data_IF_742589919801
#
_entry.id   IF_742589919801
#
_cell.length_a   1.000
_cell.length_b   1.000
_cell.length_c   1.000
_cell.angle_alpha   90.00
_cell.angle_beta   90.00
_cell.angle_gamma   90.00
#
_symmetry.space_group_name_H-M   'P 1'
#
loop_
_entity.id
_entity.type
_entity.pdbx_description
1 polymer ?
#
# COMPACT_ATOMS: atom_id res chain seq x y z
N UNK A 1 -44.37 22.72 -25.55
CA UNK A 1 -42.93 23.42 -24.80
C UNK A 1 -42.53 22.45 -23.60
N UNK A 2 -41.73 20.92 -23.56
CA UNK A 2 -41.68 20.80 -21.80
C UNK A 2 -40.07 20.95 -22.02
N UNK A 3 -39.68 21.49 -21.20
CA UNK A 3 -37.79 22.04 -20.59
C UNK A 3 -37.68 20.68 -19.58
N UNK A 4 -36.75 19.93 -21.06
CA UNK A 4 -35.94 18.96 -19.66
C UNK A 4 -34.79 19.33 -19.13
N UNK A 5 -34.85 19.02 -18.04
CA UNK A 5 -33.66 19.26 -16.79
C UNK A 5 -32.87 18.31 -16.90
N UNK A 6 -31.80 18.59 -17.27
CA UNK A 6 -30.81 17.64 -17.47
C UNK A 6 -29.88 17.48 -15.69
N UNK A 7 -30.09 16.10 -15.38
CA UNK A 7 -29.90 16.15 -14.05
C UNK A 7 -28.03 15.53 -14.25
N UNK A 8 -27.44 17.12 -13.83
CA UNK A 8 -26.28 17.06 -13.73
C UNK A 8 -25.44 15.88 -12.20
N UNK A 9 -25.06 15.06 -12.65
CA UNK A 9 -24.77 14.14 -11.32
C UNK A 9 -23.10 14.83 -10.63
N UNK A 10 -23.65 15.26 -9.94
CA UNK A 10 -22.63 15.76 -8.89
C UNK A 10 -21.75 14.99 -8.14
N UNK A 11 -20.44 14.57 -9.47
CA UNK A 11 -19.25 13.63 -9.03
C UNK A 11 -18.46 14.17 -7.48
N UNK A 12 -19.03 13.56 -6.55
CA UNK A 12 -18.39 13.95 -4.98
C UNK A 12 -16.96 13.71 -5.17
N UNK A 13 -15.98 14.14 -5.39
CA UNK A 13 -14.74 14.33 -5.18
C UNK A 13 -14.35 13.42 -3.98
N UNK A 14 -13.39 12.11 -4.11
CA UNK A 14 -13.31 11.43 -3.21
C UNK A 14 -12.26 12.02 -2.16
N UNK A 15 -12.74 12.03 -1.24
CA UNK A 15 -12.39 12.61 -0.07
C UNK A 15 -10.55 12.74 0.16
N UNK A 16 -9.93 13.57 0.01
CA UNK A 16 -8.68 13.59 0.45
C UNK A 16 -8.39 12.87 1.65
N UNK A 17 -7.36 12.18 1.37
CA UNK A 17 -6.90 11.28 2.71
C UNK A 17 -6.69 12.18 3.80
N UNK A 18 -7.48 12.86 4.32
CA UNK A 18 -7.30 13.54 6.03
C UNK A 18 -6.77 12.77 6.67
N UNK A 19 -5.67 12.07 6.55
CA UNK A 19 -4.49 10.66 8.15
C UNK A 19 -4.95 11.79 9.34
N UNK A 20 -6.64 11.77 9.77
CA UNK A 20 -6.37 12.10 11.37
C UNK A 20 -6.85 11.03 11.87
N UNK A 21 -6.39 10.02 12.31
CA UNK A 21 -6.51 9.29 13.08
C UNK A 21 -4.81 8.67 13.68
N UNK A 22 -4.03 9.38 14.45
CA UNK A 22 -3.63 8.97 15.07
C UNK A 22 -3.35 7.51 16.13
N UNK A 23 -3.90 6.94 15.56
CA UNK A 23 -3.99 5.03 16.49
C UNK A 23 -2.77 5.16 17.10
N UNK A 24 -2.95 4.64 18.37
CA UNK A 24 -1.86 4.15 19.30
C UNK A 24 -0.82 4.19 18.65
N UNK A 25 0.24 5.03 19.34
CA UNK A 25 2.15 4.45 18.51
C UNK A 25 2.35 3.24 18.80
N UNK A 26 3.28 2.79 17.45
CA UNK A 26 3.46 1.28 18.31
C UNK A 26 3.98 1.60 19.86
N UNK A 27 4.29 1.16 21.13
CA UNK A 27 4.93 1.60 22.12
C UNK A 27 6.38 1.36 21.80
N UNK A 28 7.07 2.17 21.46
CA UNK A 28 8.60 2.55 21.54
C UNK A 28 9.21 2.20 22.83
N UNK A 29 8.97 0.83 23.30
CA UNK A 29 9.68 0.49 24.67
C UNK A 29 10.70 -0.30 24.20
N UNK A 30 12.16 0.78 24.73
CA UNK A 30 13.68 0.02 24.71
C UNK A 30 13.61 -1.42 24.86
N UNK A 31 13.68 -2.32 23.82
CA UNK A 31 13.75 -3.48 24.05
C UNK A 31 12.90 -3.85 22.76
N UNK A 32 11.67 -3.69 22.80
CA UNK A 32 10.47 -4.16 21.75
C UNK A 32 10.58 -3.99 20.38
N UNK A 33 11.05 -5.36 19.15
CA UNK A 33 10.93 -4.96 18.10
C UNK A 33 9.96 -4.36 17.51
N UNK A 34 9.97 -2.93 16.77
CA UNK A 34 9.16 -2.88 16.18
C UNK A 34 8.43 -3.54 15.03
N UNK A 35 6.59 -3.93 15.13
CA UNK A 35 5.89 -4.51 14.61
C UNK A 35 4.85 -3.53 13.28
N UNK A 36 4.82 -3.09 13.41
CA UNK A 36 4.29 -2.47 11.71
C UNK A 36 4.55 -0.63 12.18
N UNK A 37 4.45 -0.12 11.18
CA UNK A 37 4.59 1.01 10.72
C UNK A 37 3.26 1.77 10.40
N UNK A 38 3.52 3.19 11.37
CA UNK A 38 2.05 3.81 11.11
C UNK A 38 1.87 4.79 9.93
N UNK A 39 1.10 5.26 9.96
CA UNK A 39 0.38 5.96 8.63
C UNK A 39 1.71 7.11 8.05
N UNK A 40 1.65 7.97 9.29
CA UNK A 40 2.24 9.15 9.13
C UNK A 40 4.33 8.92 8.72
N UNK A 41 4.58 7.27 9.48
CA UNK A 41 6.05 6.79 9.24
C UNK A 41 6.03 6.54 8.01
N UNK A 42 4.97 6.31 7.23
CA UNK A 42 5.01 5.54 6.11
C UNK A 42 4.50 6.60 4.95
N UNK A 43 4.24 8.12 5.13
CA UNK A 43 4.08 8.74 4.71
C UNK A 43 5.82 9.79 4.52
N UNK A 44 6.14 10.20 5.72
CA UNK A 44 7.59 9.83 5.77
C UNK A 44 8.57 9.37 5.33
N UNK A 45 8.51 8.22 4.76
CA UNK A 45 9.01 7.05 4.23
C UNK A 45 8.90 7.64 2.58
N UNK A 46 7.61 7.43 2.06
CA UNK A 46 7.58 7.75 1.07
C UNK A 46 8.08 9.58 0.24
N UNK A 47 7.85 9.87 1.20
CA UNK A 47 8.44 11.69 0.83
C UNK A 47 10.02 11.46 1.02
N UNK A 48 11.07 10.98 1.82
CA UNK A 48 12.04 10.24 1.28
C UNK A 48 12.57 9.84 0.64
N UNK A 49 11.84 8.40 0.11
CA UNK A 49 11.99 8.20 -0.85
C UNK A 49 11.99 8.73 -2.30
N UNK A 50 10.91 9.47 -2.35
CA UNK A 50 10.73 10.92 -3.58
C UNK A 50 12.06 11.52 -3.65
N UNK A 51 12.89 12.00 -2.69
CA UNK A 51 14.11 12.57 -2.79
C UNK A 51 15.55 11.89 -3.66
N UNK A 52 14.94 10.59 -3.79
CA UNK A 52 16.34 9.92 -4.35
C UNK A 52 16.33 9.68 -6.06
N UNK A 53 17.46 9.13 -6.79
CA UNK A 53 17.60 9.38 -8.09
C UNK A 53 16.33 8.46 -8.65
N UNK A 54 15.73 7.67 -8.32
CA UNK A 54 14.54 7.07 -8.63
C UNK A 54 13.11 7.12 -7.97
N UNK A 55 13.21 8.36 -7.72
CA UNK A 55 11.79 8.73 -6.61
C UNK A 55 10.86 8.46 -6.93
N UNK A 56 10.09 8.99 -7.69
CA UNK A 56 8.98 8.82 -8.44
C UNK A 56 8.31 6.85 -8.26
N UNK A 57 9.32 6.10 -8.90
CA UNK A 57 9.44 4.96 -8.23
C UNK A 57 9.37 4.09 -7.49
N UNK A 58 10.09 4.73 -6.36
CA UNK A 58 10.68 4.39 -5.27
C UNK A 58 9.30 4.97 -4.23
N UNK A 59 8.97 5.73 -4.69
CA UNK A 59 7.70 5.95 -4.00
C UNK A 59 6.37 5.26 -3.89
N UNK A 60 6.51 4.94 -5.03
CA UNK A 60 5.09 4.57 -5.64
C UNK A 60 5.04 3.32 -5.05
N UNK A 61 6.64 1.82 -4.88
CA UNK A 61 6.88 1.14 -4.50
C UNK A 61 6.08 0.76 -3.18
N UNK A 62 6.37 1.59 -2.58
CA UNK A 62 6.74 1.62 -1.00
C UNK A 62 4.80 2.18 -1.03
N UNK A 63 4.16 3.07 -1.71
CA UNK A 63 2.81 3.44 -1.75
C UNK A 63 1.91 2.17 -1.87
N UNK A 64 2.36 1.15 -2.99
CA UNK A 64 1.48 0.50 -3.63
C UNK A 64 1.46 -0.93 -2.91
N UNK A 65 3.27 -1.00 -2.33
CA UNK A 65 2.97 -2.39 -1.31
C UNK A 65 2.45 -1.41 0.05
N UNK A 66 2.25 -0.82 0.39
CA UNK A 66 1.66 -0.47 1.76
C UNK A 66 -0.16 -0.25 1.73
N UNK A 67 -0.56 0.31 0.45
CA UNK A 67 -1.99 0.59 0.56
C UNK A 67 -2.45 -1.06 0.31
N UNK A 68 -2.31 -1.81 -0.36
CA UNK A 68 -2.49 -3.55 -0.78
C UNK A 68 -1.64 -4.30 0.00
N UNK A 69 -0.64 -4.21 0.88
CA UNK A 69 -0.12 -5.22 1.62
C UNK A 69 0.49 -6.07 1.45
N UNK A 70 1.57 -5.84 0.24
CA UNK A 70 1.88 -6.45 -0.83
C UNK A 70 2.97 -7.75 0.02
N UNK A 71 3.11 -8.91 -0.59
CA UNK A 71 4.83 -9.41 -0.47
C UNK A 71 5.43 -9.06 -1.27
N UNK A 72 6.51 -9.11 -0.79
CA UNK A 72 8.02 -8.23 -1.65
C UNK A 72 7.94 -8.90 -2.81
N UNK A 73 7.59 -10.49 -2.98
CA UNK A 73 7.72 -11.18 -4.40
C UNK A 73 6.26 -10.62 -5.28
N UNK A 74 5.12 -10.16 -4.63
CA UNK A 74 3.95 -9.57 -5.39
C UNK A 74 3.89 -8.36 -6.10
N UNK A 75 5.10 -7.75 -5.12
CA UNK A 75 5.42 -6.37 -5.09
C UNK A 75 6.13 -5.99 -6.65
N UNK A 76 7.26 -7.19 -6.58
CA UNK A 76 8.22 -6.69 -7.36
C UNK A 76 7.95 -7.77 -8.95
N UNK A 77 7.50 -8.35 -8.83
CA UNK A 77 6.34 -9.15 -10.00
C UNK A 77 4.94 -8.51 -10.57
N UNK A 78 4.79 -7.62 -9.98
CA UNK A 78 3.42 -6.86 -10.73
C UNK A 78 3.70 -6.17 -11.85
N UNK A 79 2.90 -6.36 -13.18
CA UNK A 79 2.59 -6.26 -14.05
C UNK A 79 1.49 -5.33 -14.84
N UNK A 80 1.95 -4.55 -15.70
CA UNK A 80 0.99 -3.34 -15.79
C UNK A 80 -0.71 -4.34 -16.52
N UNK A 81 -0.60 -5.40 -16.83
CA UNK A 81 -1.64 -6.54 -17.53
C UNK A 81 -2.74 -6.44 -16.31
N UNK A 82 -2.18 -6.18 -14.94
CA UNK A 82 -2.68 -6.42 -13.76
C UNK A 82 -3.41 -5.26 -12.84
N UNK A 83 -3.22 -4.12 -14.13
CA UNK A 83 -3.57 -2.51 -13.38
C UNK A 83 -4.25 -1.83 -14.42
N UNK A 84 -5.75 -1.93 -13.90
CA UNK A 84 -6.29 -1.19 -14.92
C UNK A 84 -6.72 0.30 -13.93
N UNK A 85 -6.42 1.34 -14.75
CA UNK A 85 -6.04 2.80 -14.35
C UNK A 85 -6.97 3.32 -14.74
N UNK A 86 -7.99 2.98 -16.01
CA UNK A 86 -9.48 3.45 -16.10
C UNK A 86 -10.31 3.12 -15.02
N UNK A 87 -10.51 2.16 -15.12
CA UNK A 87 -11.60 1.31 -13.92
C UNK A 87 -10.93 1.51 -12.26
N UNK A 88 -9.59 1.90 -12.21
CA UNK A 88 -9.36 2.61 -11.12
C UNK A 88 -8.98 0.48 -10.04
N UNK A 89 -8.74 -0.16 -10.81
CA UNK A 89 -8.48 -1.73 -10.36
C UNK A 89 -6.98 -2.11 -10.34
N UNK A 90 -6.63 -2.94 -9.64
CA UNK A 90 -5.78 -3.69 -9.60
C UNK A 90 -5.94 -5.19 -8.71
N UNK A 91 -5.58 -5.82 -9.67
CA UNK A 91 -5.15 -7.44 -9.58
C UNK A 91 -4.31 -8.38 -8.89
N UNK A 92 -4.24 -8.28 -7.78
CA UNK A 92 -3.44 -9.11 -7.06
C UNK A 92 -3.35 -10.46 -6.74
N UNK A 93 -2.33 -10.97 -7.53
CA UNK A 93 -2.28 -12.14 -7.91
C UNK A 93 -1.13 -12.99 -6.93
N UNK A 94 -1.75 -13.58 -6.33
CA UNK A 94 -1.20 -14.60 -5.04
C UNK A 94 0.00 -15.32 -5.02
N UNK A 95 0.76 -15.16 -4.34
CA UNK A 95 2.10 -17.09 -5.05
C UNK A 95 1.34 -17.67 -3.23
N UNK A 96 1.35 -19.38 -3.83
CA UNK A 96 1.84 -20.13 -3.02
C UNK A 96 0.25 -20.59 -2.25
N UNK A 97 -0.43 -20.59 -3.42
CA UNK A 97 -1.87 -21.35 -3.07
C UNK A 97 -3.07 -20.02 -2.15
N UNK A 98 -2.67 -18.97 -2.07
CA UNK A 98 -3.74 -17.75 -1.97
C UNK A 98 -4.67 -17.59 -2.65
N UNK A 99 -5.97 -17.20 -2.50
CA UNK A 99 -6.77 -16.32 -3.60
C UNK A 99 -6.78 -14.80 -4.05
N UNK A 100 -6.60 -15.07 -5.44
CA UNK A 100 -6.19 -13.68 -6.42
C UNK A 100 -7.24 -12.78 -5.55
N UNK A 101 -6.83 -11.63 -5.70
CA UNK A 101 -8.18 -10.83 -5.28
C UNK A 101 -7.93 -9.19 -6.00
N UNK A 102 -9.35 -8.66 -6.47
CA UNK A 102 -9.13 -7.66 -7.33
C UNK A 102 -9.57 -6.20 -6.43
N UNK A 103 -8.43 -5.21 -5.95
CA UNK A 103 -8.92 -3.91 -5.41
C UNK A 103 -8.56 -2.72 -5.39
N UNK A 104 -9.65 -1.54 -5.45
CA UNK A 104 -9.48 -0.17 -5.45
C UNK A 104 -8.04 0.25 -5.34
N UNK A 105 -7.47 0.86 -6.67
CA UNK A 105 -7.05 1.94 -6.13
C UNK A 105 -7.25 3.11 -5.99
N UNK A 106 -6.75 3.83 -5.62
CA UNK A 106 -6.72 4.94 -4.76
C UNK A 106 -6.49 6.07 -6.15
N UNK A 107 -6.64 7.34 -5.79
CA UNK A 107 -6.62 8.55 -6.68
C UNK A 107 -5.24 8.66 -6.75
N UNK A 108 -4.14 8.84 -5.32
CA UNK A 108 -3.02 9.33 -5.39
C UNK A 108 -2.26 8.00 -5.93
N UNK A 109 -2.72 6.77 -6.02
CA UNK A 109 -1.70 5.87 -6.59
C UNK A 109 -1.89 5.72 -8.42
N UNK A 110 -3.38 6.03 -8.40
CA UNK A 110 -3.75 6.35 -9.97
C UNK A 110 -2.74 7.41 -10.69
N UNK A 111 -2.32 8.82 -9.91
CA UNK A 111 -1.42 9.62 -10.61
C UNK A 111 -0.12 9.21 -10.43
N UNK A 112 0.66 8.41 -9.38
CA UNK A 112 1.54 7.78 -9.37
C UNK A 112 1.95 7.04 -10.28
N UNK A 113 0.78 5.85 -10.68
CA UNK A 113 1.11 4.85 -11.51
C UNK A 113 0.99 5.25 -12.98
N UNK A 114 0.66 6.27 -13.02
CA UNK A 114 -0.01 6.79 -14.74
C UNK A 114 1.36 7.86 -14.95
N UNK A 115 2.25 8.42 -14.04
CA UNK A 115 3.38 9.04 -14.26
C UNK A 115 4.35 8.04 -14.19
N UNK A 116 4.44 6.96 -13.67
CA UNK A 116 6.04 5.57 -13.87
C UNK A 116 5.32 5.23 -15.31
N UNK A 117 4.35 5.06 -15.42
CA UNK A 117 3.67 4.61 -16.90
C UNK A 117 4.54 5.54 -17.65
N UNK A 118 4.26 6.46 -18.11
CA UNK A 118 4.43 7.58 -18.99
C UNK A 118 5.94 7.64 -19.26
N UNK A 119 6.74 7.48 -17.94
CA UNK A 119 8.03 7.38 -18.02
C UNK A 119 8.73 6.27 -18.34
N UNK A 120 7.98 5.17 -18.43
CA UNK A 120 8.50 3.85 -19.48
C UNK A 120 8.34 3.68 -20.70
N UNK A 121 9.57 2.80 -21.15
CA UNK A 121 9.42 2.84 -22.35
C UNK A 121 8.11 1.98 -22.74
N UNK A 122 7.76 2.08 -24.36
CA UNK A 122 6.54 1.32 -24.65
C UNK A 122 6.56 -0.35 -24.50
N UNK A 123 5.43 -1.33 -24.10
CA UNK A 123 5.82 -2.58 -24.44
C UNK A 123 6.29 -3.23 -22.55
N UNK A 124 6.39 -2.16 -21.99
CA UNK A 124 7.19 -2.76 -20.42
C UNK A 124 5.89 -3.32 -19.57
N UNK A 125 6.72 -4.73 -19.55
CA UNK A 125 5.69 -5.45 -18.70
C UNK A 125 5.32 -4.87 -17.28
N UNK A 126 6.73 -5.12 -16.18
CA UNK A 126 6.84 -4.27 -15.44
C UNK A 126 5.88 -3.15 -14.70
N UNK A 127 5.66 -3.34 -14.18
CA UNK A 127 5.43 -2.07 -13.23
C UNK A 127 6.68 -1.42 -12.58
N UNK A 128 7.69 -2.04 -11.75
CA UNK A 128 8.56 -1.65 -11.15
C UNK A 128 9.84 -2.25 -11.80
N UNK A 129 10.49 -1.36 -12.36
CA UNK A 129 12.11 -2.19 -13.03
C UNK A 129 13.19 -1.50 -12.70
N UNK A 130 13.70 -1.71 -12.75
CA UNK A 130 15.18 -1.20 -12.65
C UNK A 130 15.83 0.22 -13.96
N UNK A 131 16.74 0.61 -13.34
CA UNK A 131 17.26 1.88 -14.69
C UNK A 131 17.39 0.90 -16.10
N UNK A 132 17.48 -0.54 -16.08
CA UNK A 132 17.99 -1.39 -17.35
C UNK A 132 16.94 -1.64 -17.82
N UNK A 133 15.73 -1.30 -17.41
CA UNK A 133 14.25 -1.91 -17.33
C UNK A 133 14.12 -3.42 -17.31
N UNK A 134 15.26 -3.63 -17.04
CA UNK A 134 14.52 -5.36 -16.25
C UNK A 134 14.04 -4.85 -14.70
N UNK A 135 13.84 -6.37 -14.39
CA UNK A 135 12.70 -6.47 -13.03
C UNK A 135 13.41 -6.53 -11.71
N UNK A 136 12.70 -5.70 -10.81
CA UNK A 136 13.46 -5.62 -9.59
C UNK A 136 13.38 -7.06 -9.00
N UNK A 137 14.50 -6.74 -7.99
CA UNK A 137 14.89 -8.08 -7.04
C UNK A 137 14.04 -7.29 -5.81
N UNK A 138 14.19 -8.64 -4.91
CA UNK A 138 13.79 -8.62 -3.33
C UNK A 138 15.03 -7.47 -2.68
N UNK A 139 16.11 -7.79 -3.05
CA UNK A 139 17.14 -7.05 -2.19
C UNK A 139 17.23 -6.13 -3.01
N UNK A 140 17.11 -5.36 -4.38
CA UNK A 140 16.60 -4.04 -4.37
C UNK A 140 15.88 -3.06 -3.89
N UNK A 141 14.35 -4.01 -3.21
CA UNK A 141 13.77 -3.57 -2.56
C UNK A 141 13.76 -3.32 -0.96
N UNK A 142 14.35 -4.19 -0.50
CA UNK A 142 15.18 -3.94 1.05
C UNK A 142 15.82 -2.99 1.11
N UNK A 143 17.08 -2.11 -0.09
CA UNK A 143 18.05 -1.84 0.13
C UNK A 143 17.36 -0.25 -0.16
N UNK A 144 16.60 -0.18 -1.12
CA UNK A 144 15.76 1.21 -1.16
C UNK A 144 14.76 1.62 0.12
N UNK A 145 14.01 0.67 0.92
CA UNK A 145 13.34 0.71 2.07
C UNK A 145 14.52 1.24 2.96
N UNK A 146 15.84 0.28 3.31
CA UNK A 146 16.47 0.90 4.16
C UNK A 146 17.03 2.22 4.13
N UNK A 147 17.36 2.48 2.84
CA UNK A 147 17.97 3.72 2.44
C UNK A 147 17.15 5.25 3.04
N UNK A 148 15.73 4.98 2.14
CA UNK A 148 14.11 5.82 2.70
C UNK A 148 14.27 5.92 4.37
N UNK A 149 14.08 4.71 5.23
CA UNK A 149 14.03 4.99 6.43
C UNK A 149 15.17 5.49 7.11
N UNK A 150 16.06 4.92 6.55
CA UNK A 150 17.52 5.91 7.14
C UNK A 150 17.01 7.32 7.08
N UNK A 151 16.71 7.90 5.31
CA UNK A 151 16.72 9.33 5.66
C UNK A 151 15.02 9.95 6.05
N UNK A 152 14.28 9.28 6.44
CA UNK A 152 12.89 9.60 7.14
C UNK A 152 13.39 9.68 8.78
N UNK A 153 14.33 9.30 9.52
CA UNK A 153 14.67 8.78 10.52
C UNK A 153 13.85 7.65 11.39
N UNK A 154 13.63 6.41 10.68
CA UNK A 154 12.85 5.72 10.56
C UNK A 154 14.08 4.36 10.54
N UNK A 155 14.34 3.33 12.01
CA UNK A 155 15.26 3.02 12.02
C UNK A 155 14.80 1.21 11.31
N UNK A 156 15.15 0.30 10.98
CA UNK A 156 14.76 -1.30 10.48
C UNK A 156 13.88 -1.65 9.63
N UNK A 157 13.68 -0.75 8.41
CA UNK A 157 12.46 -0.69 7.90
C UNK A 157 12.43 -1.64 6.92
N UNK A 158 11.75 -2.66 6.84
CA UNK A 158 11.90 -3.85 6.35
C UNK A 158 9.71 -4.13 5.27
N UNK A 159 9.77 -4.50 4.22
CA UNK A 159 8.37 -4.77 3.82
C UNK A 159 7.68 -5.46 4.67
N UNK A 160 7.81 -6.18 5.70
CA UNK A 160 6.76 -6.78 6.20
C UNK A 160 6.56 -5.59 7.22
N UNK A 161 7.23 -4.61 7.22
CA UNK A 161 6.39 -3.80 8.63
C UNK A 161 5.29 -2.98 7.66
N UNK A 162 5.49 -2.95 6.14
CA UNK A 162 4.75 -1.94 5.51
C UNK A 162 3.14 -3.01 5.62
N UNK A 163 3.19 -4.02 5.03
CA UNK A 163 2.45 -4.90 5.18
C UNK A 163 1.30 -4.91 6.56
N UNK A 164 1.99 -5.56 7.55
CA UNK A 164 1.66 -5.48 8.81
C UNK A 164 0.76 -3.71 9.19
N UNK A 165 1.34 -2.85 8.73
CA UNK A 165 0.71 -1.35 9.14
C UNK A 165 -0.54 -1.54 8.03
N UNK A 166 -0.50 -2.02 6.87
CA UNK A 166 -1.82 -2.15 6.44
C UNK A 166 -2.37 -2.88 6.78
N UNK A 167 -2.63 -4.01 7.51
CA UNK A 167 -3.36 -5.19 8.28
C UNK A 167 -3.68 -4.06 9.92
N UNK A 168 -2.98 -3.24 10.44
CA UNK A 168 -3.68 -2.50 11.48
C UNK A 168 -4.18 -1.28 10.97
N UNK A 169 -3.86 -0.61 9.95
CA UNK A 169 -4.97 0.55 9.32
C UNK A 169 -6.39 -0.11 9.01
N UNK A 170 -6.06 -1.10 7.99
CA UNK A 170 -7.56 -1.40 7.80
C UNK A 170 -8.52 -2.26 8.82
N UNK A 171 -7.97 -3.05 10.15
CA UNK A 171 -8.51 -3.18 11.72
C UNK A 171 -9.18 -1.96 11.81
N UNK A 172 -8.59 -1.02 12.21
CA UNK A 172 -8.53 0.56 12.65
C UNK A 172 -9.67 1.17 11.58
N UNK A 173 -9.68 0.97 10.84
CA UNK A 173 -11.39 1.58 9.99
C UNK A 173 -12.25 0.60 9.61
N UNK A 174 -12.29 -0.21 10.59
CA UNK A 174 -13.33 -1.31 10.48
C UNK A 174 -13.50 -2.53 10.21
N UNK A 175 -12.96 -2.56 9.09
CA UNK A 175 -12.38 -3.96 8.46
C UNK A 175 -12.46 -5.02 9.38
N UNK A 176 -13.31 -6.16 8.86
CA UNK A 176 -13.91 -7.47 9.92
C UNK A 176 -12.23 -8.41 9.69
N UNK A 177 -12.04 -9.37 10.78
CA UNK A 177 -11.14 -10.31 10.39
C UNK A 177 -11.41 -11.38 8.93
N UNK A 178 -12.12 -11.75 8.36
CA UNK A 178 -12.28 -12.43 7.74
C UNK A 178 -11.92 -11.62 5.84
N UNK A 179 -12.84 -10.77 6.20
CA UNK A 179 -12.70 -9.64 5.06
C UNK A 179 -11.25 -8.99 4.89
N UNK A 180 -10.14 -8.82 5.92
CA UNK A 180 -9.07 -8.51 6.22
C UNK A 180 -8.07 -10.27 5.74
N UNK A 181 -8.53 -10.82 5.97
CA UNK A 181 -7.60 -12.02 5.47
C UNK A 181 -7.79 -12.22 4.35
N UNK A 182 -8.55 -11.94 3.63
CA UNK A 182 -8.78 -12.35 2.22
C UNK A 182 -8.53 -10.95 1.46
N UNK A 183 -8.51 -9.76 2.03
CA UNK A 183 -7.40 -8.50 1.40
C UNK A 183 -5.85 -8.80 1.09
N UNK A 184 -5.63 -9.66 2.41
CA UNK A 184 -4.17 -9.69 2.72
C UNK A 184 -3.67 -11.41 1.88
N UNK A 185 -4.56 -11.93 1.63
CA UNK A 185 -4.59 -13.24 1.12
C UNK A 185 -3.88 -14.05 2.02
N UNK A 186 -4.70 -14.28 3.12
CA UNK A 186 -3.89 -14.91 4.61
C UNK A 186 -4.52 -16.60 4.16
N UNK A 187 -4.04 -17.25 3.77
CA UNK A 187 -4.34 -18.52 4.03
C UNK A 187 -5.55 -19.50 4.93
N UNK A 188 -4.58 -18.44 6.20
CA UNK A 188 -5.44 -18.99 7.81
C UNK A 188 -5.56 -17.72 8.21
N UNK A 189 -6.99 -17.60 8.86
CA UNK A 189 -7.37 -16.48 9.53
C UNK A 189 -6.89 -16.50 10.77
N UNK A 190 -5.91 -17.52 11.47
CA UNK A 190 -5.10 -17.16 12.55
C UNK A 190 -3.82 -16.27 12.22
N UNK A 191 -3.55 -16.09 11.34
CA UNK A 191 -2.61 -15.31 11.11
C UNK A 191 -3.22 -13.70 10.94
N UNK A 192 -4.36 -13.48 11.11
CA UNK A 192 -5.11 -12.37 11.02
C UNK A 192 -5.35 -12.11 12.37
N UNK A 193 -5.57 -12.65 13.65
CA UNK A 193 -6.02 -12.60 14.69
C UNK A 193 -5.10 -11.66 15.23
N UNK A 194 -3.58 -11.58 14.70
CA UNK A 194 -2.84 -10.43 15.51
C UNK A 194 -3.11 -8.85 15.10
N UNK A 195 -3.92 -8.58 14.50
CA UNK A 195 -4.53 -6.99 13.92
C UNK A 195 -5.79 -7.21 14.81
N UNK A 196 -6.23 -8.24 15.32
CA UNK A 196 -7.64 -7.71 16.27
C UNK A 196 -7.29 -8.22 17.49
N UNK A 197 -6.24 -8.57 18.35
CA UNK A 197 -5.36 -8.14 19.17
C UNK A 197 -5.07 -6.75 19.28
N UNK A 198 -4.68 -6.41 18.60
CA UNK A 198 -4.15 -4.35 18.27
C UNK A 198 -4.73 -3.52 18.34
N UNK A 199 -6.50 -3.87 18.36
CA UNK A 199 -7.39 -2.89 17.94
C UNK A 199 -7.83 -2.37 19.55
N UNK A 200 -7.01 -1.29 20.21
CA UNK A 200 -8.02 -1.20 21.51
C UNK A 200 -8.86 -0.37 21.66
N UNK A 201 -9.44 0.49 20.24
CA UNK A 201 -10.64 0.75 20.87
C UNK A 201 -12.01 -0.36 20.07
N UNK A 202 -11.30 -1.69 20.29
CA UNK A 202 -12.84 -2.72 19.91
C UNK A 202 -13.73 -2.95 21.43
N UNK A 203 -13.47 -2.50 22.08
CA UNK A 203 -14.22 -2.61 23.47
C UNK A 203 -14.21 -0.89 23.94
N UNK A 204 -14.36 0.07 23.15
CA UNK A 204 -15.07 1.54 23.69
C UNK A 204 -16.01 1.58 22.88
N UNK A 205 -17.01 1.39 23.95
CA UNK A 205 -18.44 1.38 24.01
C UNK A 205 -19.29 -0.01 23.91
N UNK A 206 -18.74 -0.49 24.86
CA UNK A 206 -19.10 -1.90 25.86
C UNK A 206 -19.46 -1.34 27.10
#
# INVERSE_FOLDING_TARGET
MRKSAALVARTNPAPAIVLDNAGPRPDNHPGLRRTYLTEDEVNRLIGAAKNGANGERDAAMILVCYTHGLRVSELINLQWRQVDLDAGRIEIIRLKGSENGVQPLRGVEIRALRKLRRAQATGQRFVFTTNRGGPMTRNTFFKLLARAGKAAGIDDVHPHLLRHGTGFRLVNQGLDTLALAAYLGHRQVQNTKRYAKMNATRFDGL
#
